data_IF_325683019435
#
_entry.id   IF_325683019435
#
_cell.length_a   1.000
_cell.length_b   1.000
_cell.length_c   1.000
_cell.angle_alpha   90.00
_cell.angle_beta   90.00
_cell.angle_gamma   90.00
#
_symmetry.space_group_name_H-M   'P 1'
#
loop_
_entity.id
_entity.type
_entity.pdbx_description
1 polymer ?
#
# COMPACT_ATOMS: atom_id res chain seq x y z
N UNK A 1 16.51 -2.82 -9.99
CA UNK A 1 15.62 -3.27 -9.54
C UNK A 1 14.44 -2.80 -8.97
N UNK A 2 14.39 -1.39 -8.23
CA UNK A 2 13.68 -0.77 -7.25
C UNK A 2 12.47 -0.26 -8.42
N UNK A 3 12.67 0.58 -9.41
CA UNK A 3 12.08 1.17 -10.72
C UNK A 3 11.20 0.27 -11.51
N UNK A 4 12.02 -1.04 -11.64
CA UNK A 4 10.85 -2.15 -12.49
C UNK A 4 9.60 -2.71 -11.47
N UNK A 5 9.88 -3.14 -10.17
CA UNK A 5 9.45 -3.19 -8.76
C UNK A 5 8.06 -2.35 -8.69
N UNK A 6 8.52 -0.70 -8.57
CA UNK A 6 7.88 0.05 -8.33
C UNK A 6 6.86 0.09 -10.01
N UNK A 7 7.06 0.24 -10.65
CA UNK A 7 6.39 0.66 -11.88
C UNK A 7 5.07 -0.72 -11.89
N UNK A 8 5.58 -1.60 -11.47
CA UNK A 8 4.81 -2.95 -11.63
C UNK A 8 3.83 -2.60 -10.51
N UNK A 9 4.02 -2.18 -8.90
CA UNK A 9 2.86 -1.75 -7.98
C UNK A 9 2.59 -0.68 -8.97
N UNK A 10 2.79 0.55 -8.90
CA UNK A 10 1.64 1.23 -9.83
C UNK A 10 0.62 1.10 -10.66
N UNK A 11 1.21 -0.13 -11.34
CA UNK A 11 -0.08 -0.77 -12.50
C UNK A 11 -1.16 -1.88 -11.94
N UNK A 12 -0.07 -2.15 -10.56
CA UNK A 12 -1.26 -3.25 -9.81
C UNK A 12 -2.31 -2.48 -9.55
N UNK A 13 -1.78 -1.56 -8.39
CA UNK A 13 -2.78 -0.54 -7.96
C UNK A 13 -3.52 0.24 -8.80
N UNK A 14 -3.22 0.90 -9.84
CA UNK A 14 -4.14 1.27 -10.92
C UNK A 14 -5.59 0.91 -11.31
N UNK A 15 -5.13 -0.69 -11.81
CA UNK A 15 -5.77 -1.50 -12.27
C UNK A 15 -6.57 -2.04 -10.97
N UNK A 16 -6.19 -2.63 -9.92
CA UNK A 16 -7.01 -2.76 -8.36
C UNK A 16 -8.03 -1.78 -8.41
N UNK A 17 -7.61 -0.75 -8.32
CA UNK A 17 -8.60 0.82 -8.28
C UNK A 17 -10.10 0.89 -9.02
N UNK A 18 -9.49 0.65 -10.33
CA UNK A 18 -9.92 0.67 -11.48
C UNK A 18 -11.48 -0.65 -11.68
N UNK A 19 -11.05 -1.60 -11.36
CA UNK A 19 -11.79 -3.03 -11.01
C UNK A 19 -12.70 -2.73 -9.94
N UNK A 20 -12.11 -2.23 -9.00
CA UNK A 20 -13.05 -1.66 -7.64
C UNK A 20 -14.33 -0.97 -8.23
N UNK A 21 -14.00 0.09 -8.89
CA UNK A 21 -14.82 1.43 -9.75
C UNK A 21 -15.66 0.31 -10.42
N UNK A 22 -15.40 -0.32 -11.29
CA UNK A 22 -15.84 -1.60 -11.97
C UNK A 22 -17.15 -2.13 -11.60
N UNK A 23 -16.25 -2.90 -11.03
CA UNK A 23 -17.25 -4.02 -9.86
C UNK A 23 -17.86 -3.91 -8.43
N UNK A 24 -18.06 -2.28 -8.78
CA UNK A 24 -19.31 -2.06 -7.13
C UNK A 24 -20.15 -2.82 -7.10
N UNK A 25 -20.91 -2.88 -7.97
CA UNK A 25 -21.91 -4.29 -7.91
C UNK A 25 -21.30 -5.81 -7.29
N UNK A 26 -20.63 -6.13 -7.47
CA UNK A 26 -20.20 -7.51 -6.93
C UNK A 26 -19.47 -7.02 -6.27
N UNK A 27 -18.82 -6.07 -5.76
CA UNK A 27 -17.97 -5.95 -4.28
C UNK A 27 -18.85 -5.75 -3.46
N UNK A 28 -19.40 -6.86 -2.65
CA UNK A 28 -20.37 -6.79 -1.16
C UNK A 28 -19.56 -6.14 -0.43
N UNK A 29 -20.00 -5.15 0.35
CA UNK A 29 -20.34 -4.16 1.52
C UNK A 29 -18.66 -3.70 1.47
N UNK A 30 -18.01 -2.89 0.72
CA UNK A 30 -16.61 -2.11 0.74
C UNK A 30 -16.83 -1.22 2.34
N UNK A 31 -15.91 -1.71 2.78
CA UNK A 31 -15.92 -1.35 4.39
C UNK A 31 -14.59 -0.06 3.65
N UNK A 32 -15.22 1.46 4.19
CA UNK A 32 -14.41 2.62 3.78
C UNK A 32 -12.90 2.49 4.68
N UNK A 33 -12.18 2.07 5.66
CA UNK A 33 -10.58 1.34 5.41
C UNK A 33 -10.30 0.88 4.31
N UNK A 34 -11.19 -0.20 3.59
CA UNK A 34 -10.56 -0.91 2.62
C UNK A 34 -9.34 0.39 1.69
N UNK A 35 -10.66 1.24 1.31
CA UNK A 35 -10.81 2.25 0.23
C UNK A 35 -9.04 3.23 0.29
N UNK A 36 -9.71 3.87 2.09
CA UNK A 36 -8.43 4.54 2.18
C UNK A 36 -7.09 4.00 2.54
N UNK A 37 -6.86 2.53 2.85
CA UNK A 37 -5.50 1.47 2.86
C UNK A 37 -4.94 2.07 1.20
N UNK A 38 -5.67 1.09 0.48
CA UNK A 38 -5.75 1.03 -1.14
C UNK A 38 -5.23 2.60 -1.65
N UNK A 39 -5.49 3.89 -1.08
CA UNK A 39 -5.06 5.14 -1.67
C UNK A 39 -4.37 5.42 -0.64
N UNK A 40 -3.77 5.72 0.31
CA UNK A 40 -2.57 5.32 1.24
C UNK A 40 -1.48 4.65 0.49
N UNK A 41 -1.30 3.43 0.38
CA UNK A 41 -0.37 2.57 -0.59
C UNK A 41 -0.21 3.33 -1.80
N UNK A 42 -1.01 3.49 -2.74
CA UNK A 42 -0.74 4.50 -4.02
C UNK A 42 -0.02 5.84 -3.67
N UNK A 43 -0.02 6.53 -2.70
CA UNK A 43 0.47 7.76 -2.29
C UNK A 43 1.26 7.98 -1.90
N UNK A 44 1.90 6.63 -1.18
CA UNK A 44 2.93 6.39 -0.92
C UNK A 44 3.98 5.61 -1.60
N UNK A 45 3.40 5.07 -3.01
CA UNK A 45 4.39 4.66 -4.04
C UNK A 45 4.54 5.48 -4.68
N UNK A 46 4.13 6.31 -4.94
CA UNK A 46 3.83 7.71 -6.52
C UNK A 46 4.55 9.02 -5.27
N UNK A 47 4.86 8.97 -4.01
CA UNK A 47 5.74 9.81 -3.65
C UNK A 47 7.37 9.15 -3.29
N UNK A 48 7.49 8.36 -3.15
CA UNK A 48 8.63 7.32 -3.32
C UNK A 48 8.80 7.47 -4.94
N UNK A 49 8.64 7.09 -5.54
CA UNK A 49 8.70 7.68 -6.77
C UNK A 49 9.51 9.14 -7.79
N UNK A 50 7.82 9.73 -6.90
CA UNK A 50 8.58 11.28 -6.62
C UNK A 50 9.91 11.72 -6.05
N UNK A 51 10.57 11.04 -5.04
CA UNK A 51 11.72 11.19 -4.24
C UNK A 51 12.80 11.29 -5.33
N UNK A 52 12.72 10.04 -6.05
CA UNK A 52 13.62 9.69 -6.79
C UNK A 52 13.44 10.40 -8.27
N UNK A 53 12.63 10.89 -8.55
CA UNK A 53 12.87 11.53 -10.28
C UNK A 53 13.39 13.23 -9.29
N UNK A 54 12.84 13.66 -7.89
CA UNK A 54 13.59 14.62 -7.74
C UNK A 54 15.07 15.06 -7.40
N UNK A 55 15.16 13.91 -6.83
CA UNK A 55 17.17 13.45 -6.60
C UNK A 55 17.86 13.17 -8.06
N UNK A 56 17.25 12.65 -9.08
CA UNK A 56 18.04 12.75 -10.77
C UNK A 56 17.85 14.08 -11.02
N UNK A 57 16.94 15.19 -10.78
CA UNK A 57 17.03 16.52 -11.40
C UNK A 57 17.36 17.24 -10.27
N UNK A 58 17.67 16.79 -9.41
CA UNK A 58 19.31 17.53 -8.42
C UNK A 58 18.56 18.85 -7.62
N UNK A 59 17.00 18.50 -7.78
CA UNK A 59 16.19 19.82 -7.02
C UNK A 59 16.31 19.43 -5.77
N UNK A 60 17.10 19.85 -4.45
CA UNK A 60 17.70 19.67 -3.44
C UNK A 60 16.54 20.13 -2.98
N UNK A 61 15.99 21.61 -2.55
CA UNK A 61 15.34 22.26 -2.18
C UNK A 61 14.18 21.31 -2.01
N UNK A 62 13.17 20.78 -3.01
CA UNK A 62 12.12 19.83 -3.07
C UNK A 62 12.56 18.53 -2.85
N UNK A 63 13.94 17.76 -2.41
CA UNK A 63 14.17 16.24 -2.37
C UNK A 63 13.61 16.63 -1.02
N UNK A 64 14.55 17.37 0.04
CA UNK A 64 13.99 16.61 1.41
C UNK A 64 12.40 16.99 1.73
N UNK A 65 11.64 18.43 1.43
CA UNK A 65 10.43 18.06 2.07
C UNK A 65 9.75 17.15 1.64
N UNK A 66 9.86 16.26 0.09
CA UNK A 66 9.60 14.61 -0.68
C UNK A 66 9.45 14.06 0.44
N UNK A 67 10.68 13.53 0.48
CA UNK A 67 11.07 12.74 1.79
C UNK A 67 10.35 12.81 3.02
N UNK A 68 10.27 13.84 3.47
CA UNK A 68 9.56 14.30 4.83
C UNK A 68 8.33 13.72 4.40
N UNK A 69 7.58 13.92 3.22
CA UNK A 69 5.93 13.79 3.33
C UNK A 69 5.39 12.29 2.78
N UNK A 70 7.07 11.42 2.00
CA UNK A 70 6.89 10.02 1.98
C UNK A 70 7.07 9.35 2.89
N UNK A 71 7.85 9.69 4.25
CA UNK A 71 7.81 8.90 5.70
C UNK A 71 6.80 8.99 6.55
N UNK A 72 5.65 10.42 5.96
CA UNK A 72 4.90 10.43 7.03
C UNK A 72 3.81 9.13 6.13
N UNK A 73 3.16 9.26 4.75
CA UNK A 73 3.04 8.36 4.69
C UNK A 73 3.29 6.75 4.89
N UNK A 74 4.37 6.57 4.86
CA UNK A 74 4.50 5.43 5.14
C UNK A 74 4.39 5.04 6.84
N UNK A 75 4.75 5.92 7.74
CA UNK A 75 4.22 5.68 9.08
C UNK A 75 2.93 5.73 9.38
N UNK A 76 1.52 6.61 8.47
CA UNK A 76 -0.21 6.14 8.27
C UNK A 76 0.22 4.61 7.79
N UNK A 77 0.34 4.13 6.61
CA UNK A 77 0.27 2.95 6.12
C UNK A 77 0.81 2.03 7.50
N UNK A 78 1.54 2.10 8.53
CA UNK A 78 2.29 0.57 8.77
C UNK A 78 0.91 0.82 10.12
N UNK A 79 0.36 2.41 10.35
CA UNK A 79 -0.52 2.09 12.16
C UNK A 79 -1.78 2.19 11.38
N UNK A 80 -2.49 2.18 9.99
CA UNK A 80 -3.16 1.61 9.43
C UNK A 80 -3.50 -0.04 9.24
N UNK A 81 -2.33 -0.42 9.29
CA UNK A 81 -1.87 -2.42 8.87
C UNK A 81 -3.05 -2.60 9.69
N UNK A 82 -3.04 -2.58 11.19
CA UNK A 82 -4.11 -3.52 12.41
C UNK A 82 -5.34 -2.86 12.16
N UNK A 83 -5.56 -2.17 11.34
CA UNK A 83 -7.05 -1.65 11.32
C UNK A 83 -8.20 -1.96 10.00
N UNK A 84 -6.58 -2.69 9.20
CA UNK A 84 -7.04 -3.37 7.84
C UNK A 84 -7.44 -4.56 7.79
N UNK A 85 -8.16 -5.02 6.71
CA UNK A 85 -8.47 -6.73 6.70
C UNK A 85 -7.38 -7.49 5.97
N UNK A 86 -5.92 -6.37 6.24
CA UNK A 86 -4.39 -7.33 6.43
C UNK A 86 -4.23 -7.91 7.47
N UNK A 87 -4.56 -7.04 8.57
CA UNK A 87 -4.03 -8.38 9.97
C UNK A 87 -5.08 -8.89 9.92
N UNK A 88 -6.28 -8.96 9.47
CA UNK A 88 -7.15 -10.03 9.92
C UNK A 88 -6.31 -11.44 8.77
N UNK A 89 -6.08 -11.21 7.96
CA UNK A 89 -4.97 -12.12 6.92
C UNK A 89 -3.76 -12.69 7.81
N UNK A 90 -3.13 -11.72 8.57
CA UNK A 90 -2.19 -12.09 8.97
C UNK A 90 -2.73 -13.07 10.25
N UNK A 91 -3.51 -12.36 11.11
CA UNK A 91 -4.21 -13.24 11.97
C UNK A 91 -4.70 -14.80 11.72
N UNK A 92 -5.38 -14.73 10.51
CA UNK A 92 -5.67 -16.26 10.06
C UNK A 92 -4.54 -16.93 9.62
N UNK A 93 -3.49 -16.52 9.16
CA UNK A 93 -2.12 -17.31 8.93
C UNK A 93 -1.66 -18.01 9.79
N UNK A 94 -1.40 -16.88 10.78
CA UNK A 94 -1.03 -17.15 12.13
C UNK A 94 -1.73 -18.38 13.00
N UNK A 95 -3.35 -18.13 12.52
CA UNK A 95 -3.73 -19.25 13.80
C UNK A 95 -4.06 -21.15 12.98
N UNK A 96 -3.91 -20.48 11.69
CA UNK A 96 -3.60 -21.47 10.77
C UNK A 96 -2.37 -22.75 10.70
N UNK A 97 -1.14 -21.58 10.72
CA UNK A 97 -0.11 -22.34 11.10
C UNK A 97 -0.11 -23.00 12.42
N UNK A 98 -0.18 -22.22 13.57
CA UNK A 98 -1.13 -22.76 14.81
C UNK A 98 -1.55 -23.84 15.45
N UNK A 99 -2.69 -24.21 13.92
CA UNK A 99 -3.61 -25.20 14.20
C UNK A 99 -2.95 -25.92 13.48
N UNK A 100 -2.27 -26.20 12.24
CA UNK A 100 -1.65 -27.03 11.81
C UNK A 100 -0.35 -27.91 12.43
N UNK A 101 0.53 -26.90 13.60
CA UNK A 101 1.14 -27.24 14.12
C UNK A 101 1.04 -28.37 15.37
N UNK A 102 -0.56 -28.60 15.63
CA UNK A 102 -0.95 -29.30 16.30
C UNK A 102 -1.32 -30.69 15.94
N UNK A 103 -1.16 -30.78 14.44
CA UNK A 103 -1.51 -32.13 14.14
C UNK A 103 0.02 -33.05 14.12
N UNK A 104 0.60 -33.18 15.26
CA UNK A 104 1.55 -33.71 15.21
C UNK A 104 1.85 -34.09 16.93
#
# INVERSE_FOLDING_TARGET
>A
LGNVSGIVVIAALTVFLWRRIVDQAKAGKSTYSDWLFLAILLLTTLTGFLCQWLRLADLRALAYPAYFVHLIFIFFLLVYIPYSKFAHLVYRTVAMLHSGGRAR
#
